data_IF_916772092355
#
_entry.id   IF_916772092355
#
_cell.length_a   1.000
_cell.length_b   1.000
_cell.length_c   1.000
_cell.angle_alpha   90.00
_cell.angle_beta   90.00
_cell.angle_gamma   90.00
#
_symmetry.space_group_name_H-M   'P 1'
#
loop_
_entity.id
_entity.type
_entity.pdbx_description
1 polymer ?
#
# COMPACT_ATOMS: atom_id res chain seq x y z
N UNK A 1 -2.40 -13.07 -14.59
CA UNK A 1 -3.69 -13.53 -14.93
C UNK A 1 -3.46 -14.98 -14.79
N UNK A 2 -4.84 -15.59 -13.99
CA UNK A 2 -4.63 -16.91 -13.83
C UNK A 2 -6.12 -17.62 -14.26
N UNK A 3 -6.08 -18.70 -14.38
CA UNK A 3 -7.40 -19.36 -15.45
C UNK A 3 -7.64 -20.29 -13.76
N UNK A 4 -9.10 -20.28 -13.30
CA UNK A 4 -9.29 -20.98 -12.48
C UNK A 4 -10.55 -21.76 -12.96
N UNK A 5 -10.62 -22.85 -12.12
CA UNK A 5 -11.43 -23.78 -12.38
C UNK A 5 -13.13 -23.06 -11.65
N UNK A 6 -14.13 -24.40 -11.78
CA UNK A 6 -15.56 -23.93 -11.38
C UNK A 6 -15.46 -23.83 -9.61
N UNK A 7 -14.21 -24.34 -9.06
CA UNK A 7 -14.24 -24.17 -7.39
C UNK A 7 -13.25 -23.56 -7.09
N UNK A 8 -13.05 -22.15 -8.25
CA UNK A 8 -11.94 -20.82 -8.17
C UNK A 8 -10.63 -21.24 -7.84
N UNK A 9 -10.04 -22.84 -8.09
CA UNK A 9 -8.72 -23.10 -8.20
C UNK A 9 -7.86 -22.98 -8.91
N UNK A 10 -6.92 -22.64 -8.86
CA UNK A 10 -5.89 -22.26 -9.84
C UNK A 10 -5.41 -23.45 -10.75
N UNK A 11 -6.00 -23.25 -12.46
CA UNK A 11 -5.21 -24.28 -12.71
C UNK A 11 -4.12 -23.90 -13.73
N UNK A 12 -4.03 -22.46 -13.81
CA UNK A 12 -2.74 -22.41 -14.82
C UNK A 12 -3.06 -20.67 -14.30
N UNK A 13 -1.60 -20.06 -13.97
CA UNK A 13 -1.00 -18.90 -13.87
C UNK A 13 0.02 -18.43 -14.82
N UNK A 14 0.10 -17.34 -15.25
CA UNK A 14 1.26 -16.53 -15.71
C UNK A 14 2.59 -16.24 -15.26
N UNK A 15 3.41 -15.64 -15.67
CA UNK A 15 4.85 -15.62 -14.99
C UNK A 15 4.78 -14.37 -14.17
N UNK A 16 3.89 -13.38 -14.38
CA UNK A 16 3.64 -12.03 -14.38
C UNK A 16 2.82 -11.72 -12.82
N UNK A 17 1.70 -12.83 -13.09
CA UNK A 17 0.74 -12.92 -11.44
C UNK A 17 1.78 -13.79 -10.65
N UNK A 18 2.49 -14.70 -10.98
CA UNK A 18 3.19 -16.13 -9.57
C UNK A 18 4.43 -14.93 -9.07
N UNK A 19 5.04 -14.05 -9.95
CA UNK A 19 5.86 -13.11 -10.12
C UNK A 19 5.46 -12.10 -8.66
N UNK A 20 3.69 -11.69 -8.80
CA UNK A 20 3.00 -10.87 -8.09
C UNK A 20 2.66 -11.06 -6.80
N UNK A 21 2.82 -12.62 -6.75
CA UNK A 21 2.18 -13.17 -5.84
C UNK A 21 3.89 -13.68 -4.86
N UNK A 22 4.42 -13.95 -5.54
CA UNK A 22 6.13 -14.35 -4.50
C UNK A 22 5.79 -15.53 -4.70
N UNK A 23 4.82 -16.72 -5.73
CA UNK A 23 4.86 -17.92 -5.58
C UNK A 23 5.42 -18.70 -6.84
N UNK A 24 5.81 -19.64 -7.12
CA UNK A 24 6.18 -20.44 -8.00
C UNK A 24 5.23 -21.45 -8.22
N UNK A 25 4.68 -21.55 -9.90
CA UNK A 25 3.90 -22.17 -10.42
C UNK A 25 3.09 -24.08 -9.56
N UNK A 26 3.94 -24.75 -9.15
CA UNK A 26 3.90 -25.28 -7.97
C UNK A 26 3.23 -25.36 -6.94
N UNK A 27 3.44 -24.45 -6.05
CA UNK A 27 2.77 -24.03 -5.08
C UNK A 27 1.31 -23.08 -5.27
N UNK A 28 1.21 -22.44 -6.25
CA UNK A 28 -0.13 -21.85 -6.51
C UNK A 28 -1.26 -22.83 -7.18
N UNK A 29 -0.62 -24.06 -7.43
CA UNK A 29 -1.67 -25.21 -8.69
C UNK A 29 -2.55 -26.05 -7.86
N UNK A 30 -3.71 -25.56 -8.05
CA UNK A 30 -4.81 -26.40 -7.46
C UNK A 30 -5.73 -25.68 -5.66
N UNK A 31 -4.48 -24.50 -5.57
CA UNK A 31 -4.94 -23.86 -4.36
C UNK A 31 -6.33 -22.48 -4.73
N UNK A 32 -7.16 -22.75 -3.87
CA UNK A 32 -8.45 -21.35 -4.23
C UNK A 32 -7.87 -20.19 -4.03
N UNK A 33 -8.05 -19.59 -4.62
CA UNK A 33 -7.54 -18.31 -5.56
C UNK A 33 -7.46 -17.25 -4.35
N UNK A 34 -8.32 -16.94 -3.79
CA UNK A 34 -9.09 -16.42 -2.56
C UNK A 34 -7.67 -16.80 -1.40
N UNK A 35 -7.55 -17.96 -0.98
CA UNK A 35 -6.80 -17.63 0.02
C UNK A 35 -5.10 -17.41 -0.17
N UNK A 36 -4.70 -17.44 -1.50
CA UNK A 36 -3.76 -16.10 -1.53
C UNK A 36 -3.74 -14.92 -1.55
N UNK A 37 -4.83 -14.42 -1.22
CA UNK A 37 -5.09 -12.75 -0.98
C UNK A 37 -5.13 -12.65 0.79
N UNK A 38 -5.21 -11.60 1.41
CA UNK A 38 -5.58 -10.72 2.16
C UNK A 38 -7.07 -11.56 3.37
N UNK A 39 -6.98 -11.98 4.43
CA UNK A 39 -8.26 -12.16 4.79
C UNK A 39 -9.27 -11.10 4.47
N UNK A 40 -9.00 -10.01 5.26
CA UNK A 40 -10.09 -9.35 4.60
C UNK A 40 -10.96 -9.17 3.29
N UNK A 41 -10.26 -9.41 2.09
CA UNK A 41 -10.88 -9.50 1.03
C UNK A 41 -11.26 -10.57 0.68
N UNK A 42 -11.09 -12.22 1.19
CA UNK A 42 -11.62 -13.28 0.58
C UNK A 42 -13.00 -13.34 1.36
N UNK A 43 -14.17 -12.94 1.79
CA UNK A 43 -15.51 -13.24 1.63
C UNK A 43 -15.77 -12.37 0.18
N UNK A 44 -15.65 -11.23 0.61
CA UNK A 44 -16.02 -10.26 -1.06
C UNK A 44 -15.62 -11.10 -2.26
N UNK A 45 -14.48 -11.78 -2.71
CA UNK A 45 -14.27 -12.56 -3.55
C UNK A 45 -15.01 -13.81 -3.91
N UNK A 46 -14.98 -14.51 -2.62
CA UNK A 46 -15.76 -16.13 -2.78
C UNK A 46 -17.23 -15.03 -3.13
N UNK A 47 -17.89 -14.32 -2.76
CA UNK A 47 -19.49 -13.91 -3.26
C UNK A 47 -19.14 -13.27 -4.54
N UNK A 48 -17.90 -13.07 -5.13
CA UNK A 48 -17.91 -12.08 -6.39
C UNK A 48 -18.09 -13.71 -7.57
N UNK A 49 -17.23 -14.60 -6.99
CA UNK A 49 -16.74 -15.80 -7.62
C UNK A 49 -18.13 -16.97 -7.89
N UNK A 50 -19.21 -16.79 -6.25
CA UNK A 50 -20.41 -17.14 -6.48
C UNK A 50 -21.06 -16.53 -7.26
N UNK A 51 -21.47 -15.16 -7.41
CA UNK A 51 -21.91 -14.77 -8.80
C UNK A 51 -21.88 -14.93 -10.20
N UNK A 52 -20.30 -15.01 -10.30
CA UNK A 52 -19.81 -15.54 -11.72
C UNK A 52 -20.37 -16.60 -12.15
N UNK A 53 -20.26 -18.01 -11.14
CA UNK A 53 -20.44 -19.06 -11.18
C UNK A 53 -22.17 -19.66 -11.49
N UNK A 54 -22.65 -19.12 -10.67
CA UNK A 54 -24.11 -18.94 -11.06
C UNK A 54 -24.57 -18.14 -12.52
N UNK A 55 -24.16 -17.26 -13.05
CA UNK A 55 -24.38 -16.96 -14.22
C UNK A 55 -25.06 -15.18 -13.98
N UNK A 56 -24.96 -14.89 -12.38
CA UNK A 56 -25.81 -14.09 -12.25
C UNK A 56 -25.13 -12.73 -12.84
N UNK A 57 -23.72 -12.27 -13.16
CA UNK A 57 -22.63 -11.58 -13.44
C UNK A 57 -21.82 -12.05 -14.42
N UNK A 58 -21.35 -11.28 -15.51
CA UNK A 58 -20.84 -11.40 -16.18
C UNK A 58 -18.79 -11.61 -16.09
N UNK A 59 -18.46 -10.61 -15.23
CA UNK A 59 -17.19 -9.83 -14.37
C UNK A 59 -17.79 -9.15 -13.29
N UNK A 60 -16.76 -9.12 -12.10
CA UNK A 60 -16.42 -8.65 -11.24
C UNK A 60 -15.23 -7.81 -10.97
N UNK A 61 -14.89 -6.66 -10.32
CA UNK A 61 -13.66 -6.08 -10.17
C UNK A 61 -13.18 -5.47 -8.63
N UNK A 62 -12.19 -6.17 -7.68
CA UNK A 62 -12.61 -5.72 -6.46
C UNK A 62 -11.01 -5.57 -6.16
N UNK A 63 -11.18 -4.81 -4.84
CA UNK A 63 -9.55 -4.26 -4.68
C UNK A 63 -9.04 -5.07 -3.51
N UNK A 64 -7.55 -5.29 -3.63
CA UNK A 64 -7.41 -6.70 -2.73
C UNK A 64 -5.78 -6.57 -2.95
N UNK A 65 -5.47 -7.12 -1.48
CA UNK A 65 -4.75 -6.91 -1.12
C UNK A 65 -3.72 -8.49 -0.94
N UNK A 66 -2.48 -8.76 -1.75
CA UNK A 66 -1.40 -9.82 -1.87
C UNK A 66 -0.46 -9.68 -0.66
N UNK A 67 -0.28 -10.42 0.12
CA UNK A 67 0.77 -10.71 1.23
C UNK A 67 2.08 -10.99 0.29
N UNK A 68 2.81 -10.08 1.35
CA UNK A 68 4.24 -10.60 0.56
C UNK A 68 5.45 -11.22 2.13
N UNK A 69 6.31 -11.66 1.59
CA UNK A 69 7.05 -11.41 3.22
C UNK A 69 7.39 -10.16 3.97
N UNK A 70 7.70 -9.06 3.24
CA UNK A 70 8.25 -8.55 4.09
C UNK A 70 7.21 -7.07 4.42
N UNK A 71 5.83 -6.69 3.32
CA UNK A 71 5.06 -5.93 2.91
C UNK A 71 3.63 -6.41 2.38
N UNK A 72 2.77 -5.98 2.02
CA UNK A 72 1.26 -6.09 1.10
C UNK A 72 1.72 -5.56 -0.09
N UNK A 73 1.18 -5.74 -0.79
CA UNK A 73 0.76 -5.12 -2.50
C UNK A 73 -0.56 -4.85 -2.71
N UNK A 74 -1.03 -3.86 -2.96
CA UNK A 74 -2.29 -3.47 -3.32
C UNK A 74 -2.47 -3.41 -4.89
N UNK A 75 -3.68 -3.87 -5.31
CA UNK A 75 -4.41 -3.52 -6.23
C UNK A 75 -5.68 -4.01 -6.62
N UNK A 76 -5.79 -3.84 -8.14
CA UNK A 76 -7.28 -4.28 -8.37
C UNK A 76 -7.01 -5.71 -9.09
N UNK A 77 -8.32 -6.59 -8.85
CA UNK A 77 -8.49 -8.12 -9.13
C UNK A 77 -10.18 -7.94 -9.67
N UNK A 78 -9.57 -8.34 -11.09
CA UNK A 78 -10.68 -8.33 -12.19
C UNK A 78 -11.27 -10.00 -12.46
N UNK A 79 -12.34 -10.42 -12.17
CA UNK A 79 -12.96 -11.59 -12.63
C UNK A 79 -13.55 -11.92 -13.46
N UNK A 80 -13.77 -12.55 -14.52
CA UNK A 80 -14.08 -13.02 -15.72
C UNK A 80 -14.99 -14.30 -15.92
N UNK A 81 -16.04 -14.31 -16.00
CA UNK A 81 -16.56 -15.74 -16.95
C UNK A 81 -16.27 -15.82 -18.16
N UNK A 82 -15.57 -16.92 -18.55
CA UNK A 82 -15.23 -17.50 -20.00
C UNK A 82 -16.43 -18.04 -20.78
N UNK A 83 -16.56 -17.77 -21.75
CA UNK A 83 -17.88 -18.95 -22.49
C UNK A 83 -17.21 -20.51 -22.94
N UNK A 84 -17.52 -21.21 -22.00
CA UNK A 84 -17.08 -22.75 -22.07
C UNK A 84 -17.09 -22.91 -23.83
N UNK A 85 -16.02 -23.21 -24.52
CA UNK A 85 -15.43 -23.83 -25.55
C UNK A 85 -15.50 -24.99 -24.93
N UNK A 86 -15.90 -26.29 -25.78
CA UNK A 86 -15.81 -27.69 -25.73
C UNK A 86 -14.34 -28.48 -25.20
N UNK A 87 -13.45 -26.87 -25.13
CA UNK A 87 -11.97 -27.75 -24.85
C UNK A 87 -10.96 -26.63 -23.26
N UNK A 88 -11.86 -26.18 -22.92
CA UNK A 88 -11.89 -25.37 -21.71
C UNK A 88 -12.47 -25.68 -20.27
N UNK A 89 -11.73 -26.52 -19.50
CA UNK A 89 -11.98 -26.56 -18.27
C UNK A 89 -12.12 -25.41 -17.00
N UNK A 90 -11.25 -24.35 -17.80
CA UNK A 90 -11.30 -23.28 -16.52
C UNK A 90 -12.58 -22.08 -17.17
N UNK A 91 -13.60 -22.18 -16.08
CA UNK A 91 -14.23 -21.12 -16.63
C UNK A 91 -14.16 -20.30 -16.10
N UNK A 92 -13.24 -19.56 -15.22
CA UNK A 92 -12.71 -18.19 -14.60
C UNK A 92 -11.42 -17.84 -15.06
N UNK A 93 -11.39 -16.61 -15.44
CA UNK A 93 -10.19 -15.61 -16.02
C UNK A 93 -9.95 -14.71 -14.40
N UNK A 94 -9.29 -14.87 -14.06
CA UNK A 94 -8.63 -13.32 -13.21
C UNK A 94 -7.26 -12.33 -13.64
N UNK A 95 -7.12 -11.39 -13.26
CA UNK A 95 -6.64 -10.50 -14.21
C UNK A 95 -6.49 -9.68 -12.45
N UNK A 96 -5.03 -9.45 -12.08
CA UNK A 96 -4.67 -9.03 -10.91
C UNK A 96 -3.74 -7.55 -11.23
N UNK A 97 -3.66 -6.39 -11.42
CA UNK A 97 -3.19 -5.66 -11.36
C UNK A 97 -2.56 -4.91 -9.99
N UNK A 98 -1.83 -4.78 -10.10
CA UNK A 98 -1.01 -3.88 -8.85
C UNK A 98 -1.12 -2.76 -8.77
N UNK A 99 -1.38 -2.05 -7.70
CA UNK A 99 -0.93 -0.85 -7.83
C UNK A 99 0.53 -0.52 -8.19
N UNK A 100 0.28 0.89 -9.12
CA UNK A 100 2.07 1.08 -9.73
C UNK A 100 2.51 0.89 -7.58
N UNK A 101 3.96 0.40 -7.36
CA UNK A 101 4.67 0.86 -6.45
C UNK A 101 4.74 1.97 -5.96
N UNK A 102 3.97 3.03 -4.73
CA UNK A 102 3.62 3.83 -4.92
C UNK A 102 4.79 4.67 -5.19
N UNK A 103 4.42 5.88 -5.94
CA UNK A 103 5.76 5.89 -6.94
C UNK A 103 6.93 6.02 -6.35
N UNK A 104 7.71 5.40 -6.91
CA UNK A 104 9.27 5.76 -6.43
C UNK A 104 9.24 7.44 -7.52
N UNK A 105 8.90 8.61 -6.60
CA UNK A 105 9.35 9.47 -7.53
C UNK A 105 10.85 9.44 -8.02
N UNK A 106 11.15 9.88 -8.84
CA UNK A 106 12.71 9.91 -9.47
C UNK A 106 13.47 9.62 -8.25
N UNK A 107 14.85 9.16 -8.66
CA UNK A 107 15.65 8.74 -7.87
C UNK A 107 16.75 10.47 -7.85
N UNK A 108 15.88 11.58 -7.75
CA UNK A 108 16.50 12.64 -7.48
C UNK A 108 16.74 12.57 -6.48
N UNK A 109 18.79 12.97 -5.98
CA UNK A 109 18.84 13.18 -4.53
C UNK A 109 18.67 13.82 -3.80
N UNK A 110 17.30 13.33 -3.09
CA UNK A 110 17.56 14.32 -1.50
C UNK A 110 18.56 13.75 -0.89
N UNK A 111 19.45 14.17 -1.21
CA UNK A 111 20.75 14.45 -0.27
C UNK A 111 20.16 14.80 1.30
N UNK A 112 20.22 13.46 1.71
CA UNK A 112 18.98 13.37 3.20
C UNK A 112 18.85 14.77 3.96
N UNK A 113 17.65 15.49 3.79
CA UNK A 113 17.14 16.77 4.29
C UNK A 113 17.24 16.14 5.56
N UNK A 114 18.23 16.14 6.02
CA UNK A 114 17.99 15.81 7.58
C UNK A 114 18.02 16.76 8.44
N UNK A 115 16.51 16.19 8.57
CA UNK A 115 15.52 16.91 9.63
C UNK A 115 17.01 17.58 10.95
N UNK A 116 16.80 18.72 11.80
CA UNK A 116 17.63 18.90 12.81
C UNK A 116 16.68 18.14 14.08
N UNK A 117 16.99 17.47 15.00
CA UNK A 117 16.27 17.10 16.19
C UNK A 117 15.28 18.24 16.53
N UNK A 118 15.21 19.65 16.35
CA UNK A 118 13.76 19.76 16.79
C UNK A 118 12.31 19.60 16.03
N UNK A 119 13.02 19.58 14.39
CA UNK A 119 12.05 19.71 13.28
C UNK A 119 11.96 17.95 13.29
N UNK A 120 12.49 17.25 14.12
CA UNK A 120 11.92 15.63 14.28
C UNK A 120 11.22 15.71 15.25
N UNK A 121 11.46 16.05 16.57
CA UNK A 121 10.35 16.48 17.37
C UNK A 121 8.95 16.74 16.95
N UNK A 122 9.08 17.71 16.15
CA UNK A 122 7.80 18.82 15.77
C UNK A 122 7.12 17.68 14.60
N UNK A 123 7.96 17.30 14.04
CA UNK A 123 7.13 16.62 13.02
C UNK A 123 6.36 14.93 13.26
N UNK A 124 7.05 14.13 14.48
CA UNK A 124 6.14 13.28 15.07
C UNK A 124 5.04 13.94 15.75
N UNK A 125 4.94 15.24 16.63
CA UNK A 125 3.84 15.64 17.22
C UNK A 125 2.86 16.37 16.35
N UNK A 126 3.31 16.55 15.08
CA UNK A 126 2.03 17.27 14.26
C UNK A 126 1.49 15.68 13.27
N UNK A 127 2.60 14.65 13.38
CA UNK A 127 1.75 13.75 12.75
C UNK A 127 1.00 12.71 13.48
N UNK A 128 0.51 12.78 14.43
CA UNK A 128 0.34 12.28 16.25
C UNK A 128 -0.89 13.57 16.14
N UNK A 129 -1.04 14.67 15.80
CA UNK A 129 -2.57 15.23 15.63
C UNK A 129 -1.98 16.83 16.92
N UNK A 130 -0.91 16.98 16.89
CA UNK A 130 -0.94 17.91 18.20
C UNK A 130 -1.06 19.44 17.37
N UNK A 131 -1.50 20.09 18.04
CA UNK A 131 -1.77 21.66 17.48
C UNK A 131 -0.74 22.27 17.71
N UNK A 132 -0.77 23.87 17.21
CA UNK A 132 0.85 24.71 17.37
C UNK A 132 0.69 24.85 18.66
N UNK A 133 -0.25 25.42 19.44
CA UNK A 133 -0.52 25.68 20.93
C UNK A 133 0.11 24.56 21.83
N UNK A 134 -0.51 23.08 21.34
CA UNK A 134 0.38 22.31 22.11
C UNK A 134 1.65 21.87 21.87
N UNK A 135 2.22 21.82 20.84
CA UNK A 135 3.55 22.08 20.54
C UNK A 135 4.57 23.03 21.37
N UNK A 136 3.99 24.54 21.15
CA UNK A 136 4.26 25.42 21.94
C UNK A 136 5.10 24.86 23.48
N UNK A 137 3.63 24.54 24.16
CA UNK A 137 3.85 23.89 25.45
C UNK A 137 4.94 22.50 25.42
N UNK A 138 4.73 21.54 24.91
CA UNK A 138 5.51 20.57 24.83
C UNK A 138 7.15 20.54 24.70
N UNK A 139 7.45 21.76 23.84
CA UNK A 139 8.85 22.12 23.40
C UNK A 139 9.14 23.24 23.89
N UNK A 140 8.64 23.67 24.96
CA UNK A 140 9.01 24.88 25.46
C UNK A 140 9.34 26.05 24.43
N UNK A 141 8.95 26.20 23.70
CA UNK A 141 9.12 27.24 22.20
C UNK A 141 7.96 28.00 22.18
N UNK A 142 7.75 29.05 21.86
CA UNK A 142 6.91 30.55 21.00
C UNK A 142 6.19 29.54 20.43
N UNK A 143 4.82 29.75 19.91
CA UNK A 143 3.90 29.65 18.01
C UNK A 143 4.59 29.73 17.08
N UNK A 144 4.97 31.00 16.92
CA UNK A 144 6.10 31.59 16.40
C UNK A 144 6.90 30.59 15.49
N UNK A 145 7.79 30.37 16.94
CA UNK A 145 8.95 29.31 16.79
C UNK A 145 8.45 28.15 15.96
N UNK A 146 7.32 27.75 16.36
CA UNK A 146 6.78 26.28 15.84
C UNK A 146 6.76 26.56 14.58
N UNK A 147 5.66 27.65 14.22
CA UNK A 147 5.62 27.85 12.80
C UNK A 147 6.61 27.82 11.78
N UNK A 148 7.33 28.95 12.20
CA UNK A 148 9.08 29.30 11.45
C UNK A 148 9.51 27.37 11.32
N UNK A 149 9.35 26.60 12.26
CA UNK A 149 10.05 25.37 12.05
C UNK A 149 8.88 24.57 11.02
N UNK A 150 7.96 24.55 11.14
CA UNK A 150 6.87 24.13 10.52
C UNK A 150 7.18 24.51 8.46
N UNK A 151 6.92 25.95 8.60
CA UNK A 151 7.66 26.14 7.47
C UNK A 151 9.03 26.08 6.89
N UNK A 152 9.88 25.88 7.73
CA UNK A 152 11.05 25.33 7.06
C UNK A 152 11.22 23.56 6.38
N UNK A 153 10.10 23.02 7.21
CA UNK A 153 9.83 21.79 6.80
C UNK A 153 9.16 21.45 5.51
N UNK A 154 8.44 22.68 5.69
CA UNK A 154 7.15 22.25 4.35
C UNK A 154 8.11 23.24 2.65
N UNK A 155 9.03 23.93 3.37
CA UNK A 155 10.14 24.15 1.95
C UNK A 155 11.34 22.90 1.46
N UNK A 156 11.88 22.68 2.98
CA UNK A 156 12.61 21.52 2.46
C UNK A 156 12.08 20.05 1.81
N UNK A 157 10.74 19.80 2.19
CA UNK A 157 10.47 18.76 1.54
C UNK A 157 9.13 19.04 0.02
N UNK A 158 9.35 20.95 -0.11
CA UNK A 158 8.91 20.75 -1.31
C UNK A 158 7.19 20.88 -1.76
N UNK A 159 6.61 20.59 -0.02
CA UNK A 159 4.99 20.96 0.25
C UNK A 159 4.39 22.04 0.49
N UNK A 160 3.29 22.30 0.03
CA UNK A 160 2.37 23.58 0.71
C UNK A 160 1.46 23.77 1.97
N UNK A 161 1.87 22.62 2.17
CA UNK A 161 0.61 22.65 3.62
C UNK A 161 0.83 21.66 4.50
N UNK A 162 0.24 21.78 5.66
CA UNK A 162 0.82 20.81 6.73
C UNK A 162 0.54 19.01 6.55
N UNK A 163 -0.84 19.09 6.47
CA UNK A 163 -0.93 17.55 5.81
C UNK A 163 -0.54 17.46 5.12
N UNK A 164 -0.15 18.13 3.53
CA UNK A 164 0.94 17.31 2.83
C UNK A 164 2.43 17.20 3.07
N UNK A 165 2.99 18.01 4.49
CA UNK A 165 4.19 17.48 5.40
C UNK A 165 3.91 15.69 5.34
N UNK A 166 3.07 15.77 6.45
CA UNK A 166 2.59 14.13 7.06
C UNK A 166 2.86 13.25 6.00
N UNK A 167 1.73 13.40 5.10
CA UNK A 167 1.67 12.66 4.07
C UNK A 167 3.15 12.34 3.16
N UNK A 168 3.81 13.28 2.68
CA UNK A 168 4.90 13.22 2.03
C UNK A 168 5.91 12.83 3.17
N UNK A 169 5.82 12.89 4.01
CA UNK A 169 6.82 11.88 5.48
C UNK A 169 7.21 10.77 4.93
N UNK A 170 5.28 10.23 5.58
CA UNK A 170 5.35 8.82 4.75
C UNK A 170 5.25 7.85 3.81
N UNK A 171 5.54 8.86 2.83
CA UNK A 171 5.72 8.34 1.44
C UNK A 171 7.09 8.27 1.08
N UNK A 172 8.43 9.16 2.24
CA UNK A 172 9.37 8.96 1.59
C UNK A 172 9.93 8.21 2.96
N UNK A 173 9.55 7.62 3.42
CA UNK A 173 10.30 7.17 4.73
C UNK A 173 10.94 7.85 5.82
N UNK A 174 10.34 9.43 5.88
CA UNK A 174 10.62 9.57 6.88
C UNK A 174 10.18 9.27 8.69
N UNK A 175 9.17 9.53 7.91
CA UNK A 175 8.53 8.35 9.15
C UNK A 175 8.03 7.11 9.33
N UNK A 176 8.05 6.77 10.18
CA UNK A 176 7.76 5.02 10.28
C UNK A 176 6.47 4.41 9.66
N UNK A 177 6.27 3.74 9.12
CA UNK A 177 4.81 3.18 8.53
C UNK A 177 4.82 2.04 9.86
N UNK A 178 3.59 1.79 10.17
CA UNK A 178 2.93 0.71 11.15
C UNK A 178 3.43 1.11 12.60
N UNK A 179 3.74 2.09 13.00
CA UNK A 179 4.22 2.81 14.30
C UNK A 179 3.22 3.48 14.59
N UNK A 180 2.58 3.29 16.15
CA UNK A 180 1.59 4.46 16.87
C UNK A 180 2.03 4.32 18.06
N UNK A 181 2.81 5.84 18.73
CA UNK A 181 3.28 6.96 17.69
C UNK A 181 3.81 7.20 16.67
N UNK A 182 3.50 7.96 15.62
CA UNK A 182 4.48 8.63 14.62
C UNK A 182 6.53 8.78 15.03
N UNK A 183 6.73 7.97 14.81
CA UNK A 183 8.41 8.17 14.81
C UNK A 183 9.22 8.63 13.72
N UNK A 184 10.11 9.42 13.77
CA UNK A 184 10.99 10.16 12.70
C UNK A 184 12.39 8.77 12.16
N UNK A 185 12.44 8.34 11.70
CA UNK A 185 13.80 7.50 11.37
C UNK A 185 15.05 8.28 11.82
N UNK A 186 15.45 7.54 12.50
CA UNK A 186 17.23 7.37 12.95
C UNK A 186 17.98 8.37 11.44
N UNK A 187 18.40 7.71 10.70
CA UNK A 187 18.54 8.30 9.26
C UNK A 187 18.36 9.72 8.54
N UNK A 188 17.60 9.88 9.03
CA UNK A 188 16.81 11.26 8.52
C UNK A 188 16.93 12.08 9.55
N UNK A 189 18.00 11.87 10.73
CA UNK A 189 18.12 13.18 11.53
C UNK A 189 19.30 13.41 11.59
N UNK A 190 19.86 15.01 11.73
CA UNK A 190 21.30 15.72 11.55
C UNK A 190 21.10 15.15 12.98
N UNK A 191 22.52 14.10 13.33
CA UNK A 191 23.52 14.27 14.49
C UNK A 191 24.12 15.39 14.32
N UNK A 192 24.47 16.14 15.81
CA UNK A 192 25.34 17.18 15.82
C UNK A 192 26.80 17.07 15.97
#
# INVERSE_FOLDING_TARGET
MAALDSRSRIRQANDALLALLDRSTSEVRDIEFARLLHPDSRSRLQVGFDQLRLGRTGRFTEYVKVPRPNHAVRGNLTALRMRADARTSSPLLVLLQADPPPAEGPPDGARSTLLSEMEAKILERVAAGASTVQLAGQLHLSCKGIEYHISAMLRKLGVPNRPALVSRAYTTGILSSGTWPPRVQQEHVKCR
#
